data_IF_700863480708
#
_entry.id   IF_700863480708
#
_cell.length_a   1.000
_cell.length_b   1.000
_cell.length_c   1.000
_cell.angle_alpha   90.00
_cell.angle_beta   90.00
_cell.angle_gamma   90.00
#
_symmetry.space_group_name_H-M   'P 1'
#
loop_
_entity.id
_entity.type
_entity.pdbx_description
1 polymer ?
#
# COMPACT_ATOMS: atom_id res chain seq x y z
N UNK A 1 -24.31 14.16 13.71
CA UNK A 1 -24.46 14.10 11.71
C UNK A 1 -23.33 13.71 11.64
N UNK A 2 -23.95 12.43 10.82
CA UNK A 2 -22.65 11.11 10.27
C UNK A 2 -21.87 11.70 8.92
N UNK A 3 -20.90 12.54 9.40
CA UNK A 3 -20.43 12.99 8.45
C UNK A 3 -19.78 12.76 7.23
N UNK A 4 -19.48 11.14 7.45
CA UNK A 4 -19.36 10.06 6.39
C UNK A 4 -19.87 10.34 5.45
N UNK A 5 -20.91 10.38 5.28
CA UNK A 5 -22.02 10.04 4.24
C UNK A 5 -21.52 11.75 3.10
N UNK A 6 -21.71 13.16 3.75
CA UNK A 6 -20.84 13.97 3.33
C UNK A 6 -19.63 13.98 2.79
N UNK A 7 -18.79 13.40 3.03
CA UNK A 7 -17.54 13.31 2.64
C UNK A 7 -17.23 12.93 1.08
N UNK A 8 -18.38 12.59 0.33
CA UNK A 8 -17.96 12.43 -1.07
C UNK A 8 -18.36 13.87 -1.55
N UNK A 9 -19.38 14.81 -1.10
CA UNK A 9 -19.67 15.94 -1.68
C UNK A 9 -18.75 17.10 -1.34
N UNK A 10 -18.12 16.96 -0.06
CA UNK A 10 -17.12 18.21 0.36
C UNK A 10 -15.86 17.95 -0.10
N UNK A 11 -15.10 16.61 -0.54
CA UNK A 11 -14.51 16.16 -1.48
C UNK A 11 -14.54 16.56 -3.03
N UNK A 12 -15.70 16.62 -3.58
CA UNK A 12 -16.11 17.04 -4.81
C UNK A 12 -15.98 18.51 -5.08
N UNK A 13 -16.31 19.20 -3.94
CA UNK A 13 -16.34 20.49 -3.88
C UNK A 13 -15.23 21.67 -4.03
N UNK A 14 -14.08 20.58 -3.02
CA UNK A 14 -12.52 20.96 -2.97
C UNK A 14 -12.15 20.73 -4.21
N UNK A 15 -12.29 19.64 -4.61
CA UNK A 15 -11.47 19.24 -6.09
C UNK A 15 -11.95 20.16 -7.45
N UNK A 16 -13.59 20.54 -7.03
CA UNK A 16 -14.24 21.80 -8.34
C UNK A 16 -13.39 22.72 -8.03
N UNK A 17 -12.66 23.24 -7.34
CA UNK A 17 -11.48 24.83 -7.08
C UNK A 17 -10.15 23.99 -8.39
N UNK A 18 -10.07 22.92 -8.26
CA UNK A 18 -9.09 22.95 -9.28
C UNK A 18 -9.95 22.40 -10.10
N UNK A 19 -10.48 22.60 -10.82
CA UNK A 19 -11.30 22.32 -12.04
C UNK A 19 -11.06 20.36 -12.29
N UNK A 20 -11.50 19.80 -11.14
CA UNK A 20 -11.44 18.18 -11.01
C UNK A 20 -12.96 17.82 -10.65
N UNK A 21 -14.10 18.50 -10.93
CA UNK A 21 -14.96 17.81 -10.64
C UNK A 21 -15.59 16.14 -11.24
N UNK A 22 -15.66 15.46 -10.01
CA UNK A 22 -15.50 13.91 -10.23
C UNK A 22 -17.24 13.79 -9.56
N UNK A 23 -18.59 12.35 -9.96
CA UNK A 23 -19.34 12.06 -9.24
C UNK A 23 -19.27 11.11 -8.62
N UNK A 24 -18.13 10.19 -8.82
CA UNK A 24 -17.71 8.66 -8.92
C UNK A 24 -16.84 8.77 -7.77
N UNK A 25 -16.81 7.73 -6.03
CA UNK A 25 -15.79 7.59 -5.28
C UNK A 25 -14.68 7.20 -5.62
N UNK A 26 -14.74 6.40 -6.81
CA UNK A 26 -13.31 5.79 -7.25
C UNK A 26 -12.59 6.90 -7.94
N UNK A 27 -13.31 7.75 -8.60
CA UNK A 27 -12.52 9.22 -9.72
C UNK A 27 -12.41 9.71 -8.81
N UNK A 28 -12.99 10.48 -7.60
CA UNK A 28 -12.31 11.04 -6.83
C UNK A 28 -11.31 10.74 -6.10
N UNK A 29 -10.64 9.36 -5.25
CA UNK A 29 -9.78 8.84 -4.42
C UNK A 29 -8.84 8.80 -5.47
N UNK A 30 -9.12 8.65 -7.43
CA UNK A 30 -8.05 8.36 -8.17
C UNK A 30 -7.38 9.88 -8.26
N UNK A 31 -7.93 11.07 -8.14
CA UNK A 31 -7.24 12.46 -8.08
C UNK A 31 -7.09 12.87 -6.68
N UNK A 32 -7.56 12.10 -5.55
CA UNK A 32 -6.74 12.32 -4.51
C UNK A 32 -5.21 11.55 -4.34
N UNK A 33 -5.08 10.38 -4.72
CA UNK A 33 -3.88 9.99 -4.78
C UNK A 33 -2.87 10.59 -5.81
N UNK A 34 -3.04 11.45 -6.33
CA UNK A 34 -2.16 12.31 -7.69
C UNK A 34 -1.57 13.44 -6.47
N UNK A 35 -2.61 14.45 -5.40
CA UNK A 35 -2.34 15.30 -4.50
C UNK A 35 -1.17 14.67 -4.13
N UNK A 36 0.08 16.02 -3.53
CA UNK A 36 0.98 16.22 -3.19
C UNK A 36 0.75 16.01 -1.95
N UNK A 37 1.68 15.71 -0.91
CA UNK A 37 1.69 15.74 0.35
C UNK A 37 0.98 17.52 0.81
N UNK A 38 1.17 18.46 0.66
CA UNK A 38 0.89 19.71 0.76
C UNK A 38 -0.89 20.04 0.68
N UNK A 39 -1.20 19.79 -0.71
CA UNK A 39 -2.52 19.54 -1.17
C UNK A 39 -3.30 18.75 -0.54
N UNK A 40 -3.22 17.68 0.08
CA UNK A 40 -3.26 16.69 0.87
C UNK A 40 -3.86 16.96 2.15
N UNK A 41 -2.54 17.95 2.80
CA UNK A 41 -2.83 19.02 3.98
C UNK A 41 -3.69 19.51 4.16
N UNK A 42 -3.87 20.90 2.98
CA UNK A 42 -4.83 21.57 2.71
C UNK A 42 -6.17 21.05 2.51
N UNK A 43 -6.27 19.62 1.98
CA UNK A 43 -7.74 19.01 1.84
C UNK A 43 -8.55 18.69 3.17
N UNK A 44 -7.76 18.67 3.94
CA UNK A 44 -8.16 17.77 5.27
C UNK A 44 -8.13 18.95 6.32
N UNK A 45 -7.51 19.85 6.17
CA UNK A 45 -7.69 21.23 6.79
C UNK A 45 -9.47 21.94 6.55
N UNK A 46 -9.44 21.63 5.06
CA UNK A 46 -10.66 22.50 4.21
C UNK A 46 -11.74 21.09 5.00
N UNK A 47 -11.64 20.08 4.86
CA UNK A 47 -12.78 19.11 5.05
C UNK A 47 -12.75 19.23 6.75
N UNK A 48 -12.11 19.64 7.88
CA UNK A 48 -12.31 19.56 8.90
C UNK A 48 -12.90 21.15 9.19
N UNK A 49 -12.69 21.99 8.59
CA UNK A 49 -13.46 22.94 8.95
C UNK A 49 -14.98 23.50 8.61
N UNK A 50 -15.29 22.20 7.11
CA UNK A 50 -17.02 22.11 6.48
C UNK A 50 -17.33 21.23 6.98
N UNK A 51 -16.63 19.85 8.03
CA UNK A 51 -17.86 18.92 8.70
C UNK A 51 -17.81 19.36 10.58
N UNK A 52 -16.71 20.16 10.77
CA UNK A 52 -16.35 20.04 12.22
C UNK A 52 -16.03 18.98 12.98
N UNK A 53 -14.82 18.12 12.22
CA UNK A 53 -14.45 17.11 12.74
C UNK A 53 -13.08 16.84 12.37
N UNK A 54 -12.05 16.52 13.58
CA UNK A 54 -10.46 16.45 13.27
C UNK A 54 -10.21 16.14 12.23
N UNK A 55 -8.84 16.77 11.64
CA UNK A 55 -8.40 16.60 10.08
C UNK A 55 -7.58 15.00 10.61
N UNK A 56 -7.23 14.84 11.74
CA UNK A 56 -6.73 13.25 12.10
C UNK A 56 -7.99 12.13 11.87
N UNK A 57 -9.21 12.62 12.14
CA UNK A 57 -10.01 11.54 11.96
C UNK A 57 -10.24 11.73 10.87
N UNK A 58 -10.86 12.37 10.08
CA UNK A 58 -11.40 12.27 8.38
C UNK A 58 -9.70 11.36 7.61
N UNK A 59 -9.05 11.99 8.03
CA UNK A 59 -7.50 11.34 7.14
C UNK A 59 -7.83 9.64 7.79
N UNK A 60 -8.00 9.39 8.91
CA UNK A 60 -7.80 7.92 9.78
C UNK A 60 -8.89 7.13 8.86
N UNK A 61 -10.53 8.01 8.71
CA UNK A 61 -11.31 7.33 7.62
C UNK A 61 -10.97 7.10 6.27
N UNK A 62 -10.07 7.90 5.92
CA UNK A 62 -9.53 7.84 4.06
C UNK A 62 -9.02 7.04 3.87
N UNK A 63 -7.58 6.54 4.97
CA UNK A 63 -6.71 5.35 5.04
C UNK A 63 -7.47 4.42 5.48
N UNK A 64 -8.52 3.82 6.68
CA UNK A 64 -9.02 2.59 6.79
C UNK A 64 -10.38 2.51 5.91
N UNK A 65 -10.68 3.32 5.33
CA UNK A 65 -11.97 3.06 4.04
C UNK A 65 -11.49 3.12 2.78
N UNK A 66 -10.83 4.53 1.89
CA UNK A 66 -11.29 4.21 0.85
C UNK A 66 -10.11 4.11 0.26
N UNK A 67 -8.82 4.14 0.77
CA UNK A 67 -7.59 3.44 0.62
C UNK A 67 -7.50 1.87 0.75
N UNK A 68 -8.66 1.34 1.57
CA UNK A 68 -8.73 -0.52 1.44
C UNK A 68 -9.97 -0.83 0.41
N UNK A 69 -10.89 -0.23 0.60
CA UNK A 69 -11.85 -0.16 -0.57
C UNK A 69 -11.32 -0.50 -2.23
N UNK A 70 -10.58 0.72 -2.58
CA UNK A 70 -10.21 1.16 -3.70
C UNK A 70 -9.21 0.90 -4.27
N UNK A 71 -7.91 0.35 -3.40
CA UNK A 71 -6.95 -0.16 -3.87
C UNK A 71 -6.87 -1.61 -4.00
N UNK A 72 -6.48 -2.22 -4.69
CA UNK A 72 -5.89 -3.86 -4.90
C UNK A 72 -4.77 -4.25 -3.96
N UNK A 73 -4.97 -5.67 -3.50
CA UNK A 73 -3.70 -6.48 -2.27
C UNK A 73 -2.95 -6.69 -3.25
N UNK A 74 -1.85 -6.45 -2.87
CA UNK A 74 -0.34 -6.90 -3.62
C UNK A 74 -0.33 -8.68 -3.07
N UNK A 75 -1.37 -9.25 -2.35
CA UNK A 75 -0.85 -10.69 -2.17
C UNK A 75 -0.87 -11.38 -3.39
N UNK A 76 -1.80 -11.56 -3.86
CA UNK A 76 -2.02 -12.53 -4.96
C UNK A 76 -0.89 -12.67 -6.11
N UNK A 77 -0.11 -11.39 -6.23
CA UNK A 77 0.93 -10.79 -7.05
C UNK A 77 2.27 -11.29 -6.05
N UNK A 78 2.56 -12.02 -5.04
CA UNK A 78 3.75 -12.71 -4.59
C UNK A 78 4.60 -13.08 -5.48
N UNK A 79 4.46 -14.01 -6.38
CA UNK A 79 5.61 -14.75 -7.23
C UNK A 79 6.43 -13.65 -7.96
N UNK A 80 5.20 -12.84 -8.34
CA UNK A 80 5.77 -11.65 -9.37
C UNK A 80 6.03 -10.84 -8.75
N UNK A 81 5.84 -10.21 -8.00
CA UNK A 81 6.88 -9.47 -6.67
C UNK A 81 8.26 -10.09 -6.66
N UNK A 82 8.03 -11.36 -6.38
CA UNK A 82 9.43 -11.94 -6.27
C UNK A 82 10.53 -11.97 -7.15
N UNK A 83 9.90 -12.53 -8.20
CA UNK A 83 11.20 -12.34 -9.42
C UNK A 83 11.14 -10.94 -9.98
N UNK A 84 10.20 -10.03 -10.24
CA UNK A 84 10.53 -8.83 -10.04
C UNK A 84 11.98 -8.13 -9.50
N UNK A 85 11.93 -8.45 -8.20
CA UNK A 85 12.99 -8.10 -7.36
C UNK A 85 14.14 -8.87 -7.49
N UNK A 86 13.85 -10.15 -7.66
CA UNK A 86 15.28 -10.92 -8.18
C UNK A 86 15.76 -10.28 -9.38
N UNK A 87 15.08 -9.87 -10.67
CA UNK A 87 15.54 -9.39 -11.81
C UNK A 87 16.25 -8.00 -11.67
N UNK A 88 15.56 -7.30 -10.99
CA UNK A 88 15.68 -6.14 -10.59
C UNK A 88 16.64 -5.23 -10.08
N UNK A 89 16.34 -6.04 -9.00
CA UNK A 89 16.93 -5.52 -7.66
C UNK A 89 18.65 -6.09 -7.59
N UNK A 90 18.21 -7.42 -7.80
CA UNK A 90 19.19 -8.17 -7.65
C UNK A 90 20.58 -8.80 -8.74
N UNK A 91 19.51 -9.12 -9.99
CA UNK A 91 20.43 -8.73 -10.78
C UNK A 91 20.82 -7.40 -11.22
N UNK A 92 20.56 -6.60 -11.55
CA UNK A 92 20.47 -5.41 -12.12
C UNK A 92 21.17 -4.45 -11.27
N UNK A 93 21.11 -4.25 -9.94
CA UNK A 93 21.19 -4.16 -8.67
C UNK A 93 20.50 -2.77 -8.59
N UNK A 94 19.25 -2.31 -9.29
CA UNK A 94 18.56 -1.39 -9.16
C UNK A 94 17.92 -0.87 -7.85
N UNK A 95 16.77 -0.06 -7.71
CA UNK A 95 16.59 0.61 -6.20
C UNK A 95 14.55 -0.33 -6.44
N UNK A 96 14.52 -0.53 -5.10
CA UNK A 96 13.12 -1.44 -4.93
C UNK A 96 12.25 -0.31 -5.85
N UNK A 97 12.25 1.01 -5.86
CA UNK A 97 11.44 1.70 -6.24
C UNK A 97 10.99 1.53 -8.08
N UNK A 98 12.29 1.26 -9.18
CA UNK A 98 12.25 0.45 -10.16
C UNK A 98 11.52 -0.30 -9.89
N UNK A 99 11.45 -1.35 -9.75
CA UNK A 99 10.76 -2.81 -9.19
C UNK A 99 9.18 -2.18 -9.09
N UNK A 100 9.05 -1.78 -8.25
CA UNK A 100 7.74 -1.21 -8.09
C UNK A 100 6.90 -0.23 -10.08
N UNK A 101 7.65 0.28 -10.11
CA UNK A 101 7.25 1.06 -11.68
C UNK A 101 7.18 -0.16 -12.63
N UNK A 102 7.92 -1.08 -12.50
CA UNK A 102 7.68 -1.89 -13.50
C UNK A 102 6.25 -2.83 -13.25
N UNK A 103 6.10 -2.99 -11.64
CA UNK A 103 4.83 -3.56 -11.56
C UNK A 103 3.55 -3.20 -11.64
N UNK A 104 3.78 -1.88 -11.22
CA UNK A 104 2.68 -0.69 -11.65
C UNK A 104 2.20 -0.71 -13.06
N UNK A 105 3.63 -0.04 -13.97
CA UNK A 105 3.12 -0.42 -15.48
C UNK A 105 2.86 -1.87 -16.01
N UNK A 106 2.97 -2.69 -15.55
CA UNK A 106 2.36 -3.83 -15.95
C UNK A 106 0.65 -4.35 -15.33
N UNK A 107 0.33 -3.61 -14.07
CA UNK A 107 -1.22 -3.76 -14.13
C UNK A 107 -2.15 -2.10 -14.10
N UNK A 108 -1.48 -1.87 -15.22
CA UNK A 108 -2.09 -0.11 -15.37
C UNK A 108 -3.82 -0.03 -15.03
N UNK A 109 -4.82 -1.16 -14.97
CA UNK A 109 -6.22 -1.51 -14.51
C UNK A 109 -6.29 -1.58 -13.15
N UNK A 110 -5.10 -1.44 -12.31
CA UNK A 110 -5.78 -1.67 -11.18
C UNK A 110 -4.73 -0.39 -10.13
N UNK A 111 -5.29 -0.40 -9.07
CA UNK A 111 -4.97 0.73 -7.86
C UNK A 111 -4.12 -0.17 -7.29
N UNK A 112 -2.81 0.66 -6.85
CA UNK A 112 -1.83 0.05 -5.32
C UNK A 112 -2.09 0.89 -4.63
N UNK A 113 -1.69 0.44 -3.40
CA UNK A 113 -1.49 1.66 -2.52
C UNK A 113 0.43 1.08 -2.55
N UNK A 114 0.71 2.57 -2.85
CA UNK A 114 2.24 2.42 -2.97
C UNK A 114 2.68 2.28 -1.54
N UNK A 115 2.47 2.22 -0.80
CA UNK A 115 3.44 2.09 0.87
C UNK A 115 3.49 0.50 1.13
N UNK A 116 2.08 -0.25 0.92
CA UNK A 116 2.15 -1.61 1.37
C UNK A 116 2.67 -2.36 -0.23
N UNK A 117 2.98 -1.87 -1.29
CA UNK A 117 3.99 -2.13 -2.31
C UNK A 117 5.19 -2.08 -1.87
N UNK A 118 5.39 -0.89 -1.54
CA UNK A 118 7.05 -0.68 -0.47
C UNK A 118 7.09 -1.75 0.45
N UNK A 119 6.75 -2.21 1.31
CA UNK A 119 6.61 -2.64 2.32
C UNK A 119 7.20 -4.35 1.62
N UNK A 120 5.59 -5.14 1.01
CA UNK A 120 5.99 -6.24 0.01
C UNK A 120 7.22 -6.20 -0.53
N UNK A 121 7.88 -5.74 -0.72
CA UNK A 121 8.92 -5.57 -2.14
C UNK A 121 9.99 -5.68 -1.05
N UNK A 122 10.17 -4.57 -0.03
CA UNK A 122 11.47 -4.50 0.67
C UNK A 122 11.26 -6.02 1.35
N UNK A 123 10.29 -6.56 2.16
CA UNK A 123 10.16 -7.97 2.33
C UNK A 123 10.79 -9.03 1.51
N UNK A 124 10.15 -8.45 0.55
CA UNK A 124 10.76 -10.09 -0.66
C UNK A 124 12.04 -9.57 -0.72
N UNK A 125 12.91 -8.10 -1.11
CA UNK A 125 14.09 -8.05 -1.02
C UNK A 125 14.99 -9.17 -0.08
N UNK A 126 14.45 -8.51 1.18
CA UNK A 126 15.02 -9.49 2.41
C UNK A 126 15.03 -10.88 2.17
N UNK A 127 14.20 -10.82 1.64
CA UNK A 127 13.84 -12.46 1.77
C UNK A 127 14.61 -13.18 0.44
N UNK A 128 14.74 -12.69 -0.70
CA UNK A 128 15.77 -13.40 -2.37
C UNK A 128 17.18 -12.90 -1.36
N UNK A 129 17.49 -11.92 -0.79
CA UNK A 129 19.63 -12.05 -0.17
C UNK A 129 19.67 -12.85 0.40
N UNK A 130 18.91 -13.32 1.83
CA UNK A 130 18.93 -14.52 2.65
C UNK A 130 18.94 -15.97 1.90
N UNK A 131 18.06 -16.01 0.85
CA UNK A 131 18.32 -17.29 -0.03
C UNK A 131 19.67 -17.70 -0.82
N UNK A 132 19.81 -16.42 -1.33
CA UNK A 132 21.04 -16.37 -2.24
C UNK A 132 22.43 -16.40 -1.33
N UNK A 133 22.18 -16.41 0.01
CA UNK A 133 23.21 -16.21 0.48
C UNK A 133 23.31 -17.48 2.12
N UNK A 134 22.23 -18.17 1.32
CA UNK A 134 21.96 -20.01 2.38
C UNK A 134 22.99 -20.57 1.17
N UNK A 135 22.32 -20.11 -0.26
CA UNK A 135 22.57 -21.05 -1.49
C UNK A 135 24.15 -21.68 -1.02
N UNK A 136 24.77 -20.42 -1.18
CA UNK A 136 26.41 -20.30 -0.94
C UNK A 136 27.03 -20.88 -0.33
N UNK A 137 26.59 -21.19 1.14
CA UNK A 137 26.64 -22.00 1.91
C UNK A 137 26.62 -23.52 1.88
N UNK A 138 25.69 -23.56 1.13
CA UNK A 138 25.50 -25.39 1.10
C UNK A 138 26.28 -26.03 -0.14
N UNK A 139 27.12 -25.08 -0.98
CA UNK A 139 28.45 -25.71 -1.23
C UNK A 139 29.41 -26.23 -0.69
N UNK A 140 29.04 -25.84 0.54
CA UNK A 140 30.67 -26.05 1.91
C UNK A 140 30.14 -26.32 3.15
N UNK A 141 28.97 -26.85 3.54
CA UNK A 141 28.86 -27.26 4.99
C UNK A 141 27.69 -27.68 5.76
N UNK A 142 28.14 -29.29 5.90
CA UNK A 142 26.58 -30.03 6.93
C UNK A 142 26.66 -29.40 7.99
N UNK A 143 25.58 -28.38 8.33
CA UNK A 143 25.70 -28.03 9.58
C UNK A 143 23.84 -27.08 9.41
N UNK A 144 23.41 -28.19 10.15
CA UNK A 144 21.85 -27.77 11.49
C UNK A 144 20.76 -26.14 10.65
N UNK A 145 19.98 -27.05 10.21
CA UNK A 145 19.20 -25.97 9.45
C UNK A 145 17.58 -25.43 10.82
N UNK A 146 17.53 -24.49 11.34
CA UNK A 146 16.36 -24.06 11.75
C UNK A 146 15.73 -23.69 10.77
N UNK A 147 13.98 -24.57 11.06
CA UNK A 147 13.36 -23.87 10.46
C UNK A 147 12.76 -22.49 10.64
N UNK A 148 12.60 -21.64 10.00
CA UNK A 148 11.85 -20.28 10.34
C UNK A 148 9.92 -20.49 10.68
N UNK A 149 9.35 -22.04 10.02
CA UNK A 149 8.17 -21.57 10.41
C UNK A 149 8.17 -22.18 11.38
N UNK A 150 8.75 -22.65 12.34
CA UNK A 150 8.39 -22.19 14.28
C UNK A 150 8.54 -21.06 15.11
N UNK A 151 8.94 -20.06 14.09
CA UNK A 151 9.40 -18.64 15.06
C UNK A 151 7.97 -18.10 14.18
N UNK A 152 6.46 -17.99 13.91
CA UNK A 152 5.45 -17.77 13.68
C UNK A 152 4.81 -18.09 14.89
N UNK A 153 4.95 -17.62 16.04
CA UNK A 153 3.71 -17.78 16.68
C UNK A 153 2.60 -16.86 16.06
N UNK A 154 1.66 -17.28 15.35
CA UNK A 154 0.57 -16.58 15.23
C UNK A 154 -0.30 -16.05 16.47
N UNK A 155 -0.43 -14.97 17.04
CA UNK A 155 -1.77 -15.21 17.92
C UNK A 155 -2.84 -14.70 17.32
N UNK A 156 -3.46 -15.24 16.72
CA UNK A 156 -4.41 -15.74 15.83
C UNK A 156 -5.45 -16.52 16.26
N UNK A 157 -5.93 -16.36 18.01
CA UNK A 157 -7.53 -16.86 18.33
C UNK A 157 -8.00 -16.29 19.69
N UNK A 158 -8.42 -15.51 19.91
CA UNK A 158 -10.04 -15.96 20.13
C UNK A 158 -11.05 -15.04 19.68
N UNK A 159 -11.95 -15.73 18.73
CA UNK A 159 -13.60 -14.95 18.14
C UNK A 159 -13.73 -14.70 19.68
N UNK A 160 -15.21 -13.88 19.42
CA UNK A 160 -16.62 -13.86 19.36
C UNK A 160 -16.87 -15.16 19.86
N UNK A 161 -17.99 -14.95 20.64
CA UNK A 161 -19.27 -15.35 21.36
C UNK A 161 -19.90 -14.44 21.84
N UNK A 162 -21.17 -13.97 20.90
CA UNK A 162 -22.72 -13.54 21.13
C UNK A 162 -22.77 -12.50 21.79
#
# INVERSE_FOLDING_TARGET
MNWQQHLPHFLNQFLAQFGLSQNEPLKIYQVLTRLSPAEKRGLFDFLSQQLNVEPSTIKNFYHNTWVKQFSESPAPYRSEIQELVREVVVVRGEEVREAIQVFVARHPEKQFNLRQLQQVFNIAKYRTKAEDASEARTEGSEGFSVSIDQCLVFQTACGMQE
#
